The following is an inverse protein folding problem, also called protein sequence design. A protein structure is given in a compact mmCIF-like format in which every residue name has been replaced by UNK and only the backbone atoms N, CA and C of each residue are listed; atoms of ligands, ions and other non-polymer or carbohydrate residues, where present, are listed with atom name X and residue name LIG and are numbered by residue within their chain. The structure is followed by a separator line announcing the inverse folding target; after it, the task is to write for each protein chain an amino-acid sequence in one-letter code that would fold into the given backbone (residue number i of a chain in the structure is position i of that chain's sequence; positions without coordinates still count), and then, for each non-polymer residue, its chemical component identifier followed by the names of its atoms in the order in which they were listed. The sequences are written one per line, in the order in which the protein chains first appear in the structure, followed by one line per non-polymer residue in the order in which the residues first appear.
data_IF_814316554455
#
_entry.id   IF_814316554455
#
_cell.length_a   1.000
_cell.length_b   1.000
_cell.length_c   1.000
_cell.angle_alpha   90.00
_cell.angle_beta   90.00
_cell.angle_gamma   90.00
#
_symmetry.space_group_name_H-M   'P 1'
#
loop_
_entity.id
_entity.type
_entity.pdbx_description
1 polymer ?
#
# COMPACT_ATOMS: atom_id res chain seq x y z
N UNK A 1 -17.16 12.58 71.87
CA UNK A 1 -17.09 12.48 70.16
C UNK A 1 -17.27 13.66 69.72
N UNK A 2 -16.05 13.28 68.89
CA UNK A 2 -15.31 14.94 67.92
C UNK A 2 -15.12 14.25 66.89
N UNK A 3 -15.72 14.59 66.08
CA UNK A 3 -15.84 14.64 64.83
C UNK A 3 -14.30 15.18 63.96
N UNK A 4 -13.79 15.00 63.02
CA UNK A 4 -12.32 14.98 62.43
C UNK A 4 -13.05 16.29 61.24
N UNK A 5 -12.07 17.35 61.22
CA UNK A 5 -12.65 18.48 60.05
C UNK A 5 -12.14 17.78 59.01
N UNK A 6 -12.72 18.76 57.78
CA UNK A 6 -12.68 18.43 56.63
C UNK A 6 -11.00 19.39 56.27
N UNK A 7 -10.17 18.47 56.03
CA UNK A 7 -8.80 19.51 55.10
C UNK A 7 -8.86 19.69 53.55
N UNK A 8 -9.44 20.97 53.51
CA UNK A 8 -9.39 21.07 52.32
C UNK A 8 -7.34 21.10 51.41
N UNK A 9 -7.49 19.88 51.03
CA UNK A 9 -5.96 20.16 50.48
C UNK A 9 -5.91 20.60 49.03
N UNK A 10 -6.11 22.01 48.69
CA UNK A 10 -5.64 22.55 47.85
C UNK A 10 -4.46 22.14 46.54
N UNK A 11 -5.04 21.28 45.34
CA UNK A 11 -4.61 20.84 44.39
C UNK A 11 -3.92 21.89 43.56
N UNK A 12 -2.88 22.63 43.92
CA UNK A 12 -1.98 23.67 43.19
C UNK A 12 -1.76 23.25 41.92
N UNK A 13 -2.95 23.41 41.08
CA UNK A 13 -2.71 22.87 39.38
C UNK A 13 -1.65 23.92 38.99
N UNK A 14 0.06 23.33 38.46
CA UNK A 14 0.44 24.03 37.70
C UNK A 14 0.51 24.92 36.92
N UNK A 15 0.81 26.15 36.35
CA UNK A 15 0.64 26.85 35.16
C UNK A 15 0.84 26.23 34.12
N UNK A 16 -0.19 26.30 32.96
CA UNK A 16 0.82 25.37 31.68
C UNK A 16 1.78 26.06 30.80
N UNK A 17 3.09 25.24 30.44
CA UNK A 17 4.04 26.11 30.25
C UNK A 17 3.69 26.69 28.98
N UNK A 18 4.33 28.16 28.75
CA UNK A 18 4.35 29.23 27.76
C UNK A 18 5.44 28.37 26.57
N UNK A 19 4.67 28.20 25.22
CA UNK A 19 4.79 27.39 24.12
C UNK A 19 5.29 28.97 23.38
N UNK A 20 6.59 28.81 23.45
CA UNK A 20 7.21 29.87 22.32
C UNK A 20 7.22 29.28 21.04
N UNK A 21 6.77 30.31 20.11
CA UNK A 21 7.09 29.41 18.61
C UNK A 21 8.60 29.71 18.01
N UNK A 22 8.82 28.66 17.63
CA UNK A 22 10.52 28.59 17.05
C UNK A 22 10.10 29.07 15.41
N UNK A 23 10.44 29.82 15.32
CA UNK A 23 10.79 30.64 14.17
C UNK A 23 11.33 29.52 12.87
N UNK A 24 11.08 28.53 12.43
CA UNK A 24 11.44 27.65 11.49
C UNK A 24 12.12 28.91 10.07
N UNK A 25 13.29 29.46 10.73
CA UNK A 25 13.76 29.98 9.34
C UNK A 25 14.57 28.73 8.09
N UNK A 26 13.13 28.86 7.21
CA UNK A 26 13.27 28.17 6.34
C UNK A 26 14.43 28.42 5.38
N UNK A 27 15.80 28.03 5.55
CA UNK A 27 17.05 28.42 4.74
C UNK A 27 16.56 27.70 3.65
N UNK A 28 16.49 28.72 2.57
CA UNK A 28 16.32 28.66 0.67
C UNK A 28 18.33 28.15 0.14
N UNK A 29 17.82 26.88 0.67
CA UNK A 29 19.44 26.02 -0.14
C UNK A 29 19.71 26.62 -1.81
N UNK A 30 20.39 27.89 -1.83
CA UNK A 30 20.18 27.82 -3.23
C UNK A 30 20.99 27.45 -4.27
N UNK A 31 19.86 26.54 -5.27
CA UNK A 31 20.54 25.57 -5.90
C UNK A 31 21.10 26.20 -7.21
N UNK A 32 22.51 25.79 -6.91
CA UNK A 32 23.50 26.09 -8.44
C UNK A 32 22.46 26.20 -9.55
N UNK A 33 22.48 27.05 -10.50
CA UNK A 33 21.92 27.19 -11.67
C UNK A 33 23.28 26.55 -12.76
N UNK A 34 22.94 25.62 -13.53
CA UNK A 34 23.82 25.14 -14.73
C UNK A 34 24.32 26.18 -15.31
N UNK A 35 25.50 26.49 -15.79
CA UNK A 35 26.04 27.63 -16.50
C UNK A 35 25.78 27.25 -17.96
N UNK A 36 25.28 28.02 -18.82
CA UNK A 36 24.38 27.86 -20.53
C UNK A 36 26.06 28.09 -20.87
N UNK A 37 27.17 27.03 -20.98
CA UNK A 37 28.61 27.21 -22.04
C UNK A 37 28.78 25.74 -22.23
N UNK A 38 28.20 24.57 -22.54
CA UNK A 38 28.28 23.14 -23.23
C UNK A 38 27.26 23.14 -24.06
N UNK A 39 27.21 23.61 -25.23
CA UNK A 39 26.29 23.38 -26.36
C UNK A 39 27.00 22.90 -27.56
N UNK A 40 28.19 23.45 -27.99
CA UNK A 40 29.14 22.82 -29.36
C UNK A 40 30.26 21.78 -29.56
N UNK A 41 30.13 21.36 -28.64
CA UNK A 41 30.54 19.43 -28.84
C UNK A 41 29.34 18.54 -29.16
N UNK A 42 28.58 18.55 -29.39
CA UNK A 42 27.42 17.44 -29.54
C UNK A 42 27.22 16.76 -31.00
N UNK A 43 27.33 17.66 -32.05
CA UNK A 43 26.71 17.40 -33.80
C UNK A 43 27.53 16.62 -34.43
N UNK A 44 29.28 16.09 -34.08
CA UNK A 44 30.03 15.42 -34.86
C UNK A 44 29.96 13.56 -34.45
N UNK A 45 29.59 14.06 -33.23
CA UNK A 45 29.81 12.06 -32.39
C UNK A 45 28.40 11.18 -33.03
N UNK A 46 27.28 11.94 -33.25
CA UNK A 46 25.90 11.40 -33.50
C UNK A 46 26.17 10.58 -34.84
N UNK A 47 26.92 10.76 -35.81
CA UNK A 47 26.67 10.09 -37.10
C UNK A 47 27.33 9.28 -37.45
N UNK A 48 28.60 8.64 -36.06
CA UNK A 48 29.28 7.33 -36.80
C UNK A 48 28.71 6.42 -35.78
N UNK A 49 27.92 6.72 -34.64
CA UNK A 49 27.15 5.38 -33.45
C UNK A 49 25.88 5.08 -34.63
N UNK A 50 25.57 5.72 -35.08
CA UNK A 50 24.26 5.10 -36.10
C UNK A 50 24.84 4.41 -37.12
N UNK A 51 26.07 4.51 -37.97
CA UNK A 51 26.29 3.38 -38.84
C UNK A 51 26.71 2.65 -38.54
N UNK A 52 27.32 2.25 -37.21
CA UNK A 52 27.78 1.08 -36.47
C UNK A 52 26.74 0.34 -36.22
N UNK A 53 25.20 0.87 -35.53
CA UNK A 53 24.38 0.04 -34.97
C UNK A 53 23.72 -0.34 -36.29
N UNK A 54 23.31 0.16 -37.51
CA UNK A 54 22.74 -0.47 -38.52
C UNK A 54 23.36 -1.12 -39.17
N UNK A 55 25.04 -1.47 -39.21
CA UNK A 55 25.63 -2.48 -40.01
C UNK A 55 25.79 -3.91 -38.94
N UNK A 56 25.61 -3.10 -37.16
CA UNK A 56 25.50 -4.73 -36.47
C UNK A 56 23.79 -5.50 -36.48
N UNK A 57 23.13 -4.79 -36.71
CA UNK A 57 22.09 -5.14 -36.62
C UNK A 57 21.78 -6.60 -37.98
N UNK A 58 22.23 -5.77 -39.06
CA UNK A 58 21.72 -6.80 -40.33
C UNK A 58 22.62 -7.27 -40.25
N UNK A 59 24.08 -7.89 -39.64
CA UNK A 59 24.74 -8.94 -39.51
C UNK A 59 24.41 -10.26 -38.59
N UNK A 60 23.41 -9.98 -37.97
CA UNK A 60 23.45 -10.92 -36.76
C UNK A 60 21.86 -11.24 -37.59
N UNK A 61 21.39 -11.39 -38.01
CA UNK A 61 19.81 -11.54 -38.76
C UNK A 61 20.24 -13.41 -40.02
N UNK A 62 21.18 -13.78 -39.60
CA UNK A 62 21.78 -15.14 -40.43
C UNK A 62 21.92 -16.22 -39.86
N UNK A 63 21.15 -17.05 -39.22
CA UNK A 63 21.14 -18.31 -38.95
C UNK A 63 19.92 -18.54 -38.31
N UNK A 64 19.28 -20.14 -38.63
CA UNK A 64 18.12 -20.70 -38.57
C UNK A 64 18.04 -21.44 -37.31
N UNK A 65 16.68 -21.52 -36.54
CA UNK A 65 16.09 -22.14 -36.04
C UNK A 65 16.93 -23.48 -34.90
N UNK A 66 16.63 -23.83 -33.34
CA UNK A 66 16.18 -24.13 -32.86
C UNK A 66 14.89 -23.43 -31.78
N UNK A 67 13.68 -24.17 -31.87
CA UNK A 67 12.24 -23.84 -30.35
C UNK A 67 12.90 -23.84 -29.29
N UNK A 68 13.27 -22.26 -29.31
CA UNK A 68 12.81 -21.65 -27.45
C UNK A 68 12.11 -20.46 -27.83
N UNK A 69 10.84 -21.18 -27.63
CA UNK A 69 9.85 -19.73 -27.02
C UNK A 69 10.26 -19.32 -25.69
N UNK A 70 11.16 -18.04 -25.62
CA UNK A 70 11.90 -17.62 -25.07
C UNK A 70 10.81 -16.27 -24.55
N UNK A 71 9.93 -16.55 -24.11
CA UNK A 71 8.71 -15.09 -23.91
C UNK A 71 9.34 -13.85 -23.25
N UNK A 72 9.14 -12.82 -23.67
CA UNK A 72 9.51 -11.49 -23.58
C UNK A 72 9.14 -11.40 -22.26
N UNK A 73 10.07 -10.74 -21.60
CA UNK A 73 9.88 -10.52 -20.07
C UNK A 73 9.14 -8.79 -19.81
N UNK A 74 8.35 -8.73 -20.23
CA UNK A 74 7.63 -7.65 -19.10
C UNK A 74 7.68 -7.86 -17.48
N UNK A 75 7.24 -6.77 -16.92
CA UNK A 75 7.50 -6.91 -15.46
C UNK A 75 6.95 -8.38 -15.03
N UNK A 76 7.70 -9.60 -14.91
CA UNK A 76 6.85 -10.78 -14.94
C UNK A 76 6.58 -10.91 -13.40
N UNK A 77 5.30 -10.40 -13.52
CA UNK A 77 3.90 -11.23 -12.49
C UNK A 77 4.55 -12.56 -12.22
N UNK A 78 5.41 -12.51 -11.12
CA UNK A 78 5.46 -13.89 -10.43
C UNK A 78 4.81 -15.23 -10.96
N UNK A 79 4.28 -16.19 -11.65
CA UNK A 79 3.49 -16.57 -11.87
C UNK A 79 3.03 -17.40 -10.80
N UNK A 80 3.64 -18.28 -10.34
CA UNK A 80 4.17 -18.96 -9.03
C UNK A 80 3.44 -18.21 -7.91
N UNK A 81 3.99 -16.87 -7.66
CA UNK A 81 2.99 -15.76 -6.63
C UNK A 81 1.64 -15.45 -6.99
N UNK A 82 1.41 -15.16 -8.19
CA UNK A 82 -0.03 -14.56 -8.95
C UNK A 82 -0.87 -16.41 -8.72
N UNK A 83 -0.47 -17.22 -8.62
CA UNK A 83 -1.39 -18.48 -8.69
C UNK A 83 -1.23 -18.99 -7.32
N UNK A 84 -0.53 -18.47 -6.07
CA UNK A 84 -0.51 -18.65 -4.76
C UNK A 84 -1.59 -17.58 -3.93
N UNK A 85 -1.22 -16.68 -4.33
CA UNK A 85 -2.29 -15.36 -4.52
C UNK A 85 -4.07 -15.40 -4.68
N UNK A 86 -4.04 -16.24 -6.06
CA UNK A 86 -5.60 -16.79 -6.56
C UNK A 86 -6.05 -17.79 -5.32
N UNK A 87 -5.08 -18.69 -4.35
CA UNK A 87 -5.83 -19.49 -3.24
C UNK A 87 -5.86 -18.95 -2.57
N UNK A 88 -5.48 -17.76 -1.95
CA UNK A 88 -5.98 -17.19 -0.67
C UNK A 88 -6.87 -16.35 -0.81
N UNK A 89 -7.09 -15.74 -2.18
CA UNK A 89 -8.26 -14.81 -2.56
C UNK A 89 -9.78 -15.19 -1.61
N UNK A 90 -10.55 -14.28 -0.94
CA UNK A 90 -11.42 -14.25 -0.26
C UNK A 90 -12.85 -14.92 -1.50
N UNK A 91 -13.56 -15.80 -0.72
CA UNK A 91 -14.66 -16.71 -1.64
C UNK A 91 -15.38 -15.47 -2.15
N UNK A 92 -15.57 -15.99 -3.97
CA UNK A 92 -16.29 -15.15 -4.73
C UNK A 92 -15.39 -14.40 -5.47
N UNK A 93 -14.17 -14.34 -5.27
CA UNK A 93 -13.21 -13.68 -6.18
C UNK A 93 -12.34 -14.64 -6.88
N UNK A 94 -12.45 -14.12 -8.18
CA UNK A 94 -11.45 -15.31 -9.13
C UNK A 94 -10.82 -14.30 -10.43
N UNK A 95 -10.65 -15.33 -11.56
CA UNK A 95 -9.89 -14.50 -12.68
C UNK A 95 -10.62 -13.85 -13.11
N UNK A 96 -12.44 -14.42 -13.10
CA UNK A 96 -13.17 -13.62 -13.72
C UNK A 96 -13.19 -12.02 -13.55
N UNK A 97 -13.22 -11.60 -11.98
CA UNK A 97 -13.68 -9.92 -11.36
C UNK A 97 -12.54 -9.78 -10.88
N UNK A 98 -11.29 -10.60 -11.21
CA UNK A 98 -9.97 -10.00 -10.89
C UNK A 98 -8.78 -9.58 -11.97
N UNK A 99 -8.42 -8.94 -12.13
CA UNK A 99 -7.47 -8.22 -12.75
C UNK A 99 -5.81 -8.19 -11.99
N UNK A 100 -4.92 -8.46 -13.04
CA UNK A 100 -3.33 -8.34 -12.67
C UNK A 100 -3.20 -6.87 -12.24
N UNK A 101 -3.06 -6.06 -11.35
CA UNK A 101 -2.71 -4.79 -10.85
C UNK A 101 -1.63 -4.34 -10.14
N UNK A 102 -1.24 -2.93 -9.86
CA UNK A 102 0.24 -2.48 -9.53
C UNK A 102 -0.86 -2.22 -8.23
N UNK A 103 -0.36 -3.45 -6.95
CA UNK A 103 -0.90 -3.64 -5.46
C UNK A 103 -0.59 -2.83 -4.73
N UNK A 104 -1.74 -2.75 -3.83
CA UNK A 104 -1.95 -1.19 -2.83
C UNK A 104 -0.27 -1.11 -1.97
N UNK A 105 0.09 -2.31 -2.16
CA UNK A 105 1.68 -2.23 -1.11
C UNK A 105 2.47 -2.25 -2.50
N UNK A 106 3.90 -1.78 -1.74
CA UNK A 106 5.05 -1.61 -2.28
C UNK A 106 6.02 -3.18 -1.92
N UNK A 107 6.15 -3.44 -2.79
CA UNK A 107 7.40 -4.80 -2.70
C UNK A 107 6.02 -6.28 -2.26
N UNK A 108 4.70 -6.28 -2.66
CA UNK A 108 3.77 -6.86 -3.18
C UNK A 108 5.04 -8.12 -4.25
N UNK A 109 4.64 -9.36 -3.58
CA UNK A 109 5.17 -10.56 -4.69
C UNK A 109 3.74 -10.86 -5.86
N UNK A 110 2.74 -10.55 -5.81
CA UNK A 110 1.93 -10.33 -6.39
C UNK A 110 0.66 -9.65 -6.18
N UNK A 111 -0.26 -9.37 -6.94
CA UNK A 111 -0.99 -7.91 -6.40
C UNK A 111 -2.13 -8.32 -7.59
N UNK A 112 -3.88 -8.22 -7.39
CA UNK A 112 -4.73 -8.30 -8.25
C UNK A 112 -5.71 -7.18 -7.63
N UNK A 113 -6.62 -6.23 -8.84
CA UNK A 113 -7.42 -5.16 -8.43
C UNK A 113 -8.92 -6.17 -8.29
N UNK A 114 -9.89 -6.29 -7.85
CA UNK A 114 -11.15 -6.86 -8.08
C UNK A 114 -12.00 -5.90 -8.34
N UNK A 115 -13.06 -6.07 -9.36
CA UNK A 115 -14.04 -5.11 -9.61
C UNK A 115 -16.06 -5.77 -9.10
N UNK A 116 -16.35 -4.99 -8.36
CA UNK A 116 -17.72 -5.87 -7.77
C UNK A 116 -18.53 -4.81 -8.22
N UNK A 117 -19.82 -5.13 -8.87
CA UNK A 117 -21.13 -4.32 -9.28
C UNK A 117 -21.95 -3.76 -7.98
N UNK A 118 -21.54 -3.73 -6.32
CA UNK A 118 -21.78 -2.83 -5.81
C UNK A 118 -20.84 -1.91 -4.99
N UNK A 119 -20.70 -1.32 -6.08
CA UNK A 119 -19.37 0.18 -6.22
C UNK A 119 -18.60 -0.07 -4.74
N UNK A 120 -17.96 -1.57 -4.59
CA UNK A 120 -16.50 -2.02 -4.12
C UNK A 120 -16.00 -2.10 -4.74
N UNK A 121 -14.71 -1.12 -4.77
CA UNK A 121 -13.17 -2.14 -5.80
C UNK A 121 -12.21 -2.53 -4.49
N UNK A 122 -11.65 -3.82 -5.00
CA UNK A 122 -10.96 -4.74 -3.74
C UNK A 122 -10.16 -4.46 -4.41
N UNK A 123 -8.84 -4.31 -3.89
CA UNK A 123 -7.39 -4.76 -4.00
C UNK A 123 -6.66 -5.79 -3.27
N UNK A 124 -5.93 -6.83 -3.60
CA UNK A 124 -5.53 -7.68 -2.52
C UNK A 124 -3.62 -8.08 -3.26
N UNK A 125 -3.25 -7.91 -2.38
CA UNK A 125 -1.27 -8.15 -2.37
C UNK A 125 -1.16 -9.26 -1.41
N UNK A 126 -0.33 -10.49 -2.13
CA UNK A 126 0.27 -11.08 -2.00
C UNK A 126 1.62 -10.65 -1.06
N UNK A 127 1.81 -10.71 0.12
CA UNK A 127 3.20 -10.09 1.02
C UNK A 127 4.58 -10.90 1.44
N UNK A 128 5.30 -11.18 0.84
CA UNK A 128 6.48 -12.13 1.08
C UNK A 128 6.79 -12.42 2.73
N UNK A 129 6.70 -11.52 3.89
CA UNK A 129 6.64 -12.14 5.03
C UNK A 129 6.12 -11.35 6.01
N UNK A 130 5.78 -11.24 6.98
CA UNK A 130 5.19 -10.44 8.27
C UNK A 130 5.89 -9.38 8.46
N UNK A 131 6.83 -9.19 7.90
CA UNK A 131 7.27 -7.92 8.66
C UNK A 131 7.17 -6.80 7.65
N UNK A 132 7.06 -7.33 6.16
CA UNK A 132 6.89 -6.77 5.28
C UNK A 132 4.87 -6.54 5.14
N UNK A 133 4.39 -7.50 5.77
CA UNK A 133 2.79 -7.22 5.71
C UNK A 133 2.42 -6.09 6.73
N UNK A 134 3.22 -6.00 7.87
CA UNK A 134 3.08 -4.80 9.09
C UNK A 134 3.50 -3.54 8.50
N UNK A 135 4.49 -3.68 7.72
CA UNK A 135 4.74 -2.31 6.98
C UNK A 135 3.99 -1.89 5.78
N UNK A 136 3.43 -2.54 5.10
CA UNK A 136 2.05 -2.52 4.18
C UNK A 136 0.95 -2.23 4.49
N UNK A 137 0.03 -2.78 6.23
CA UNK A 137 -0.60 -2.25 6.37
C UNK A 137 -0.62 -0.58 6.91
N UNK A 138 0.33 -0.34 7.82
CA UNK A 138 1.28 0.90 8.29
C UNK A 138 0.98 1.58 6.90
N UNK A 139 1.27 1.23 5.87
CA UNK A 139 1.47 2.66 4.93
C UNK A 139 -0.38 3.19 4.76
N UNK A 140 -1.21 2.01 4.81
CA UNK A 140 -2.63 2.43 4.76
C UNK A 140 -3.05 3.06 5.76
N UNK A 141 -2.73 2.92 7.56
CA UNK A 141 -2.71 3.68 8.51
C UNK A 141 -2.28 5.27 8.08
N UNK A 142 -0.77 5.23 7.39
CA UNK A 142 -0.21 7.04 7.93
C UNK A 142 -1.03 7.25 6.57
N UNK A 143 -1.55 6.49 5.59
CA UNK A 143 -2.19 7.30 4.21
C UNK A 143 -3.03 7.97 4.50
N UNK A 144 -4.34 7.87 5.43
CA UNK A 144 -5.66 7.86 6.09
C UNK A 144 -5.64 8.69 7.18
N UNK A 145 -7.04 9.02 7.45
CA UNK A 145 -7.81 9.83 8.37
C UNK A 145 -8.10 8.45 9.01
N UNK A 146 -7.49 7.43 10.30
CA UNK A 146 -7.78 6.71 10.57
C UNK A 146 -9.20 6.79 11.60
N UNK A 147 -10.52 6.37 11.83
CA UNK A 147 -11.10 6.44 12.45
C UNK A 147 -11.89 4.91 12.52
N UNK A 148 -12.59 5.30 13.63
CA UNK A 148 -13.44 4.09 14.45
C UNK A 148 -14.12 2.97 13.41
N UNK A 149 -13.90 1.77 13.36
CA UNK A 149 -14.64 1.34 12.15
C UNK A 149 -16.33 1.22 13.06
N UNK A 150 -17.21 0.78 12.34
CA UNK A 150 -18.44 0.60 12.40
C UNK A 150 -18.77 -0.37 13.78
N UNK A 151 -19.52 -0.17 14.86
CA UNK A 151 -19.89 -0.87 16.34
C UNK A 151 -18.51 -0.11 17.26
N UNK A 152 -18.03 0.70 16.70
CA UNK A 152 -17.14 0.96 17.92
C UNK A 152 -15.77 0.82 17.79
N UNK A 153 -14.88 -0.23 16.85
CA UNK A 153 -14.16 -0.97 17.13
C UNK A 153 -13.07 -0.22 16.76
N UNK A 154 -12.10 -0.46 17.72
CA UNK A 154 -11.19 0.00 17.60
C UNK A 154 -10.19 -0.04 16.20
N UNK A 155 -9.59 0.94 15.51
CA UNK A 155 -8.75 1.02 14.64
C UNK A 155 -7.62 1.74 14.66
N UNK A 156 -6.15 1.28 14.02
CA UNK A 156 -5.73 -0.13 14.20
C UNK A 156 -6.19 -1.05 14.68
N UNK A 157 -6.56 -2.35 14.96
CA UNK A 157 -7.05 -3.02 15.55
C UNK A 157 -6.72 -5.05 15.25
N UNK A 158 -7.00 -5.54 16.17
CA UNK A 158 -6.59 -7.10 16.04
C UNK A 158 -8.54 -7.50 15.76
N UNK A 159 -8.46 -8.62 14.33
CA UNK A 159 -9.52 -8.74 13.53
C UNK A 159 -9.70 -9.97 13.80
N UNK A 160 -10.51 -11.11 13.74
CA UNK A 160 -10.79 -12.58 13.83
C UNK A 160 -11.81 -13.10 13.25
N UNK A 161 -12.10 -14.24 12.38
CA UNK A 161 -13.04 -14.99 11.74
C UNK A 161 -13.76 -15.31 12.85
N UNK A 162 -15.14 -15.04 12.41
CA UNK A 162 -16.28 -15.90 13.78
C UNK A 162 -16.03 -15.46 14.87
N UNK A 163 -15.72 -14.39 15.22
CA UNK A 163 -15.66 -13.76 16.84
C UNK A 163 -14.71 -14.04 17.21
N UNK A 164 -15.02 -13.59 19.24
CA UNK A 164 -14.02 -13.10 19.97
C UNK A 164 -13.13 -14.54 20.14
N UNK A 165 -14.16 -15.43 20.29
CA UNK A 165 -13.20 -16.81 20.72
C UNK A 165 -12.15 -17.50 20.07
N UNK A 166 -12.44 -17.23 18.66
CA UNK A 166 -11.27 -16.85 17.42
C UNK A 166 -9.81 -16.40 17.61
N UNK A 167 -9.33 -17.20 16.72
CA UNK A 167 -7.59 -16.22 16.87
C UNK A 167 -7.53 -15.56 16.24
N UNK A 168 -6.73 -14.35 16.61
CA UNK A 168 -6.55 -13.60 16.13
C UNK A 168 -5.89 -13.86 14.66
N UNK A 169 -6.41 -13.02 13.28
CA UNK A 169 -6.26 -12.91 11.87
C UNK A 169 -5.62 -12.04 11.69
N UNK A 170 -5.72 -10.95 12.16
CA UNK A 170 -4.71 -10.29 11.39
C UNK A 170 -4.75 -8.63 11.96
N UNK A 171 -4.89 -7.64 11.41
CA UNK A 171 -5.06 -6.07 12.01
C UNK A 171 -6.03 -5.74 10.55
N UNK A 172 -7.23 -4.89 11.28
CA UNK A 172 -8.29 -4.24 10.60
C UNK A 172 -7.74 -2.90 10.71
N UNK A 173 -8.03 -2.29 9.43
CA UNK A 173 -7.87 -0.72 9.98
C UNK A 173 -9.38 0.08 8.59
N UNK A 174 -9.85 0.64 9.47
CA UNK A 174 -10.96 2.22 8.52
C UNK A 174 -10.04 3.12 8.81
N UNK A 175 -10.66 3.54 7.82
CA UNK A 175 -9.96 5.04 7.07
C UNK A 175 -11.04 5.92 6.30
N UNK A 176 -11.20 7.02 6.66
CA UNK A 176 -11.69 7.76 5.67
C UNK A 176 -10.63 9.15 4.65
N UNK A 177 -10.06 8.79 4.00
CA UNK A 177 -9.03 9.39 3.35
C UNK A 177 -9.81 10.49 2.56
N UNK A 178 -8.59 12.00 1.66
CA UNK A 178 -9.51 12.37 1.00
C UNK A 178 -10.31 11.78 -0.42
N UNK A 179 -9.82 10.64 -0.56
CA UNK A 179 -10.29 10.07 -1.65
C UNK A 179 -11.29 9.00 -1.17
N UNK A 180 -12.35 9.27 -0.13
CA UNK A 180 -13.46 8.58 -0.11
C UNK A 180 -13.15 7.24 1.48
N UNK A 181 -14.21 6.50 1.63
CA UNK A 181 -14.11 5.44 2.70
C UNK A 181 -13.38 4.35 2.51
N UNK A 182 -12.52 3.99 3.02
CA UNK A 182 -11.36 2.48 3.39
C UNK A 182 -11.35 1.63 4.41
N UNK A 183 -11.38 0.72 4.10
CA UNK A 183 -11.15 -0.92 4.69
C UNK A 183 -9.99 -1.39 4.15
N UNK A 184 -9.13 -1.68 5.09
CA UNK A 184 -7.78 -2.27 5.20
C UNK A 184 -8.05 -3.38 5.89
N UNK A 185 -7.39 -4.97 5.79
CA UNK A 185 -7.00 -5.55 6.84
C UNK A 185 -6.04 -6.59 5.92
N UNK A 186 -5.24 -7.13 6.98
CA UNK A 186 -4.39 -8.36 6.89
C UNK A 186 -4.53 -9.79 6.95
N UNK A 187 -4.52 -10.74 6.49
CA UNK A 187 -4.74 -11.93 7.01
C UNK A 187 -3.04 -12.66 7.05
N UNK A 188 -2.43 -12.75 8.26
CA UNK A 188 -1.56 -13.03 9.20
C UNK A 188 -0.66 -14.55 8.65
N UNK A 189 -1.94 -15.31 8.77
CA UNK A 189 -1.55 -16.81 8.30
C UNK A 189 -1.06 -17.06 6.81
N UNK A 190 -1.95 -16.16 5.62
CA UNK A 190 -1.72 -16.07 4.47
C UNK A 190 -1.01 -14.92 3.81
N UNK A 191 -0.05 -14.39 4.70
CA UNK A 191 0.48 -13.05 3.60
C UNK A 191 -0.15 -12.33 3.27
N UNK A 192 -1.51 -12.06 3.19
CA UNK A 192 -2.61 -11.27 2.28
C UNK A 192 -2.55 -9.82 3.13
N UNK A 193 -2.61 -8.86 1.99
CA UNK A 193 -3.33 -7.43 2.21
C UNK A 193 -4.10 -7.34 1.80
N UNK A 194 -5.42 -7.19 2.10
CA UNK A 194 -6.41 -6.38 0.87
C UNK A 194 -7.00 -5.16 1.43
N UNK A 195 -7.17 -4.36 0.85
CA UNK A 195 -7.68 -2.54 0.58
C UNK A 195 -8.96 -3.01 -0.53
N UNK A 196 -10.24 -2.14 0.33
CA UNK A 196 -11.71 -2.01 -0.25
C UNK A 196 -12.06 -0.51 0.21
N UNK A 197 -12.36 -0.30 -1.28
CA UNK A 197 -12.92 1.01 -1.38
C UNK A 197 -14.13 1.16 -1.25
N UNK A 198 -15.29 1.91 -1.44
CA UNK A 198 -16.48 2.24 -1.40
C UNK A 198 -17.28 3.42 -0.63
N UNK A 199 -18.30 3.46 -0.92
CA UNK A 199 -19.42 4.72 -0.74
C UNK A 199 -19.69 5.13 0.86
N UNK A 200 -19.23 4.24 1.38
CA UNK A 200 -19.34 4.25 3.24
C UNK A 200 -18.64 3.50 4.09
N UNK A 201 -18.14 3.67 5.28
CA UNK A 201 -17.48 2.07 5.99
C UNK A 201 -18.06 1.27 6.13
N UNK A 202 -20.00 1.68 6.84
CA UNK A 202 -20.93 0.90 7.19
C UNK A 202 -21.06 -0.26 5.88
N UNK A 203 -21.33 0.23 4.22
CA UNK A 203 -21.24 -0.36 3.54
C UNK A 203 -19.89 -1.72 3.55
N UNK A 204 -18.71 -0.78 3.18
CA UNK A 204 -17.32 -1.95 3.27
C UNK A 204 -17.44 -2.96 4.65
N UNK A 205 -17.86 -2.54 5.95
CA UNK A 205 -17.70 -3.05 6.95
C UNK A 205 -18.68 -4.43 7.15
N UNK A 206 -20.00 -4.17 6.48
CA UNK A 206 -20.87 -5.33 6.06
C UNK A 206 -20.38 -6.19 5.07
N UNK A 207 -19.79 -5.59 3.88
CA UNK A 207 -19.02 -6.10 2.76
C UNK A 207 -17.96 -7.15 3.52
N UNK A 208 -16.57 -6.53 4.41
CA UNK A 208 -15.85 -7.39 4.76
C UNK A 208 -16.65 -8.60 5.96
N UNK A 209 -17.44 -8.49 6.38
CA UNK A 209 -17.91 -9.33 7.34
C UNK A 209 -18.16 -10.60 6.82
N UNK A 210 -18.86 -10.74 5.04
CA UNK A 210 -19.09 -11.63 4.60
C UNK A 210 -17.94 -12.27 3.40
N UNK A 211 -16.82 -11.35 3.67
CA UNK A 211 -15.35 -12.42 2.57
C UNK A 211 -14.31 -12.81 3.93
N UNK A 212 -14.72 -11.69 4.56
CA UNK A 212 -13.05 -12.27 5.61
C UNK A 212 -12.34 -13.31 6.12
#
# INVERSE_FOLDING_TARGET
MQMPDDADDGWSVPPPPLVTPRLVQRRRRAWPRPSVRLVVGAVAAAALVIAAVAGFVVLRSGSPARDRAQEAAGPTVDAAAAAALRQVLPRGYSDQNCHPAPGPAAGATAAVACDRADDVTASFALIPDQRALGASIGTVTAGGAVVLCPGRIQSPGPWRRGGLTQPVRGTLVCATPAGGPTLAWTDTDKHLLAVVHGKSLEQLYSWWIAHA
#
